data_IF_606969637072
#
_entry.id   IF_606969637072
#
_cell.length_a   1.000
_cell.length_b   1.000
_cell.length_c   1.000
_cell.angle_alpha   90.00
_cell.angle_beta   90.00
_cell.angle_gamma   90.00
#
_symmetry.space_group_name_H-M   'P 1'
#
loop_
_entity.id
_entity.type
_entity.pdbx_description
1 polymer ?
#
# COMPACT_ATOMS: atom_id res chain seq x y z
N UNK A 1 -11.71 0.23 -17.72
CA UNK A 1 -10.56 0.90 -18.40
C UNK A 1 -10.28 2.43 -18.99
N UNK A 2 -9.54 2.93 -18.49
CA UNK A 2 -9.76 4.36 -19.21
C UNK A 2 -8.37 4.33 -19.96
N UNK A 3 -8.14 4.82 -21.58
CA UNK A 3 -6.88 4.70 -22.31
C UNK A 3 -6.46 6.13 -21.55
N UNK A 4 -4.58 6.23 -21.48
CA UNK A 4 -4.10 7.43 -21.17
C UNK A 4 -4.42 8.84 -22.04
N UNK A 5 -4.42 9.57 -21.37
CA UNK A 5 -4.52 11.17 -22.84
C UNK A 5 -3.37 11.29 -22.76
N UNK A 6 -1.92 11.44 -22.51
CA UNK A 6 -0.72 11.40 -22.45
C UNK A 6 0.11 10.30 -22.81
N UNK A 7 1.19 10.21 -23.71
CA UNK A 7 1.96 9.39 -24.04
C UNK A 7 2.89 8.96 -22.76
N UNK A 8 3.04 7.30 -22.63
CA UNK A 8 3.70 7.12 -21.50
C UNK A 8 5.47 6.61 -21.36
N UNK A 9 5.86 6.12 -20.73
CA UNK A 9 6.83 5.05 -21.04
C UNK A 9 6.33 3.79 -21.26
N UNK A 10 7.02 2.63 -22.08
CA UNK A 10 6.68 1.30 -21.82
C UNK A 10 7.16 0.54 -20.22
N UNK A 11 5.67 -0.02 -20.09
CA UNK A 11 6.32 -0.94 -18.93
C UNK A 11 7.25 -1.47 -18.60
N UNK A 12 8.51 -1.54 -17.67
CA UNK A 12 9.29 -1.95 -17.72
C UNK A 12 9.51 -4.05 -17.39
N UNK A 13 10.29 -4.29 -17.65
CA UNK A 13 11.09 -6.01 -17.44
C UNK A 13 12.00 -5.96 -16.54
N UNK A 14 12.02 -7.13 -15.77
CA UNK A 14 13.23 -7.58 -14.85
C UNK A 14 14.06 -8.01 -15.93
N UNK A 15 15.02 -7.54 -15.36
CA UNK A 15 16.76 -7.85 -15.68
C UNK A 15 17.53 -8.92 -15.02
N UNK A 16 18.34 -9.32 -15.33
CA UNK A 16 19.67 -10.07 -14.68
C UNK A 16 19.02 -11.42 -14.45
N UNK A 17 17.89 -12.14 -15.56
CA UNK A 17 17.39 -13.30 -15.36
C UNK A 17 16.54 -13.70 -14.32
N UNK A 18 16.02 -12.61 -13.62
CA UNK A 18 14.84 -12.68 -12.74
C UNK A 18 13.60 -13.10 -12.93
N UNK A 19 13.08 -12.97 -14.12
CA UNK A 19 12.04 -13.36 -14.73
C UNK A 19 11.60 -15.15 -14.60
N UNK A 20 12.95 -15.70 -14.43
CA UNK A 20 12.47 -17.05 -13.95
C UNK A 20 11.39 -17.13 -12.78
N UNK A 21 12.04 -15.67 -11.52
CA UNK A 21 11.41 -16.03 -10.57
C UNK A 21 9.62 -16.30 -10.73
N UNK A 22 8.89 -15.34 -11.69
CA UNK A 22 7.43 -15.34 -11.94
C UNK A 22 7.07 -16.91 -12.42
N UNK A 23 7.86 -17.46 -12.40
CA UNK A 23 7.25 -18.97 -12.49
C UNK A 23 8.27 -20.23 -12.24
N UNK A 24 8.84 -19.69 -11.12
CA UNK A 24 9.23 -21.06 -10.02
C UNK A 24 8.64 -20.62 -8.60
N UNK A 25 7.61 -21.61 -8.16
CA UNK A 25 6.90 -21.74 -7.21
C UNK A 25 7.85 -20.96 -5.69
N UNK A 26 7.55 -20.61 -4.75
CA UNK A 26 8.50 -20.67 -3.61
C UNK A 26 9.51 -19.19 -3.80
N UNK A 27 10.35 -19.73 -2.36
CA UNK A 27 11.42 -18.55 -2.80
C UNK A 27 12.60 -18.89 -3.89
N UNK A 28 13.29 -18.07 -4.65
CA UNK A 28 14.52 -18.30 -5.35
C UNK A 28 15.19 -17.91 -4.49
N UNK A 29 16.52 -18.29 -3.71
CA UNK A 29 17.69 -17.88 -3.20
C UNK A 29 18.38 -16.80 -4.40
N UNK A 30 19.06 -16.10 -3.83
CA UNK A 30 20.06 -15.06 -4.52
C UNK A 30 21.22 -16.78 -4.46
N UNK A 31 21.93 -16.34 -3.83
CA UNK A 31 23.03 -17.68 -3.64
C UNK A 31 22.19 -18.66 -2.31
N UNK A 32 22.73 -20.01 -2.74
CA UNK A 32 22.45 -20.92 -1.96
C UNK A 32 22.82 -21.30 -0.64
N UNK A 33 22.38 -21.41 0.47
CA UNK A 33 23.45 -21.02 1.74
C UNK A 33 24.08 -22.31 1.75
N UNK A 34 24.15 -23.87 0.94
CA UNK A 34 24.38 -24.99 1.69
C UNK A 34 26.12 -24.43 0.58
N UNK A 35 25.73 -24.66 -0.62
CA UNK A 35 26.74 -24.82 -1.92
C UNK A 35 27.79 -23.35 -2.15
N UNK A 36 26.95 -22.40 -1.61
CA UNK A 36 27.57 -20.81 -1.96
C UNK A 36 27.24 -20.70 -3.32
N UNK A 37 26.41 -21.54 -4.29
CA UNK A 37 26.53 -20.92 -5.58
C UNK A 37 25.30 -20.26 -5.96
N UNK A 38 25.44 -18.72 -6.65
CA UNK A 38 24.79 -18.18 -7.15
C UNK A 38 23.69 -18.76 -8.24
N UNK A 39 22.49 -18.04 -7.79
CA UNK A 39 21.41 -18.75 -8.99
C UNK A 39 20.92 -17.21 -9.72
N UNK A 40 21.60 -16.05 -9.30
CA UNK A 40 21.54 -14.66 -10.02
C UNK A 40 23.07 -14.33 -10.21
N UNK A 41 23.03 -13.26 -10.83
CA UNK A 41 24.50 -12.76 -10.95
C UNK A 41 25.04 -12.22 -9.44
N UNK A 42 25.83 -12.16 -9.76
CA UNK A 42 26.56 -11.40 -7.73
C UNK A 42 26.16 -10.44 -7.90
N UNK A 43 26.16 -9.38 -8.76
CA UNK A 43 25.66 -8.21 -8.88
C UNK A 43 24.81 -7.83 -8.06
N UNK A 44 23.56 -8.27 -7.84
CA UNK A 44 22.19 -8.20 -7.20
C UNK A 44 22.65 -8.27 -5.62
N UNK A 45 23.87 -8.89 -4.91
CA UNK A 45 24.05 -9.32 -3.77
C UNK A 45 24.19 -7.82 -3.71
N UNK A 46 24.97 -7.00 -3.68
CA UNK A 46 25.38 -5.91 -2.83
C UNK A 46 24.17 -4.98 -3.19
N UNK A 47 23.30 -4.44 -2.34
CA UNK A 47 22.28 -3.05 -2.38
C UNK A 47 22.75 -1.83 -2.72
N UNK A 48 23.33 -1.26 -3.24
CA UNK A 48 23.20 0.46 -3.84
C UNK A 48 22.69 1.21 -2.86
N UNK A 49 23.27 1.54 -2.07
CA UNK A 49 23.51 2.88 -0.85
C UNK A 49 22.01 3.48 -1.09
N UNK A 50 21.25 4.04 -0.68
CA UNK A 50 20.67 5.12 -0.95
C UNK A 50 21.27 6.13 -0.84
N UNK A 51 22.39 6.84 -0.13
CA UNK A 51 23.45 8.33 -0.40
C UNK A 51 23.97 8.31 -1.68
N UNK A 52 24.30 7.10 -2.59
CA UNK A 52 25.06 6.84 -3.50
C UNK A 52 24.28 7.04 -5.01
N UNK A 53 22.79 7.24 -4.10
CA UNK A 53 21.74 7.00 -5.59
C UNK A 53 21.26 8.59 -6.07
N UNK A 54 21.33 9.22 -7.18
CA UNK A 54 20.94 10.07 -7.47
C UNK A 54 19.33 10.33 -7.99
N UNK A 55 18.88 10.88 -6.68
CA UNK A 55 16.86 10.79 -7.27
C UNK A 55 16.49 11.69 -8.02
N UNK A 56 17.87 13.22 -7.83
CA UNK A 56 17.46 14.45 -9.28
C UNK A 56 17.77 13.54 -10.82
N UNK A 57 17.78 12.45 -11.11
CA UNK A 57 18.23 11.69 -11.87
C UNK A 57 16.88 10.85 -12.70
N UNK A 58 16.02 11.11 -11.84
CA UNK A 58 14.70 9.90 -11.87
C UNK A 58 13.75 11.00 -11.93
N UNK A 59 12.56 10.56 -12.94
CA UNK A 59 11.31 11.57 -12.83
C UNK A 59 10.66 11.77 -11.53
N UNK A 60 10.40 12.91 -11.00
CA UNK A 60 9.63 13.30 -9.77
C UNK A 60 8.09 12.59 -9.39
N UNK A 61 8.29 11.79 -8.59
CA UNK A 61 6.90 11.36 -8.03
C UNK A 61 5.58 12.26 -8.04
N UNK A 62 4.70 11.73 -8.99
CA UNK A 62 3.33 12.58 -9.24
C UNK A 62 2.22 12.33 -8.48
N UNK A 63 1.94 13.47 -7.38
CA UNK A 63 0.82 13.20 -6.43
C UNK A 63 -0.76 12.93 -7.50
N UNK A 64 -1.73 12.88 -6.84
CA UNK A 64 -2.88 12.74 -7.76
C UNK A 64 -3.37 13.86 -8.34
N UNK A 65 -3.38 14.63 -7.35
CA UNK A 65 -3.86 16.40 -7.36
C UNK A 65 -2.29 17.00 -8.32
N UNK A 66 -1.46 16.62 -8.27
CA UNK A 66 -0.30 17.07 -9.57
C UNK A 66 -0.63 16.24 -10.78
N UNK A 67 -1.19 15.37 -11.10
CA UNK A 67 -1.60 14.56 -12.17
C UNK A 67 -2.79 15.34 -12.89
N UNK A 68 -2.50 15.63 -13.93
CA UNK A 68 -3.05 16.91 -15.12
C UNK A 68 -4.04 15.59 -15.98
N UNK A 69 -3.73 14.07 -15.84
CA UNK A 69 -4.21 13.32 -17.02
C UNK A 69 -5.17 12.58 -15.74
N UNK A 70 -4.97 12.49 -14.79
CA UNK A 70 -5.98 12.23 -14.03
C UNK A 70 -7.01 13.36 -13.74
N UNK A 71 -6.80 14.22 -13.53
CA UNK A 71 -7.84 15.09 -13.43
C UNK A 71 -8.81 15.32 -14.93
N UNK A 72 -8.63 15.46 -15.80
CA UNK A 72 -8.94 15.35 -17.04
C UNK A 72 -9.99 14.03 -17.29
N UNK A 73 -9.23 13.01 -17.20
CA UNK A 73 -10.03 11.43 -16.84
C UNK A 73 -11.30 11.70 -16.10
N UNK A 74 -10.91 12.21 -15.19
CA UNK A 74 -12.35 12.31 -13.92
C UNK A 74 -12.82 12.99 -14.26
N UNK A 75 -12.80 14.42 -14.67
CA UNK A 75 -13.65 15.43 -15.80
C UNK A 75 -14.45 14.74 -16.78
N UNK A 76 -13.67 14.38 -17.82
CA UNK A 76 -14.42 13.58 -19.15
C UNK A 76 -15.21 12.79 -18.81
N UNK A 77 -14.94 11.47 -18.04
CA UNK A 77 -16.10 10.84 -17.12
C UNK A 77 -16.92 10.90 -16.44
N UNK A 78 -16.99 12.10 -15.87
CA UNK A 78 -17.68 12.73 -14.86
C UNK A 78 -17.82 11.71 -13.69
N UNK A 79 -16.45 11.56 -13.09
CA UNK A 79 -16.29 11.32 -11.64
C UNK A 79 -15.85 12.33 -11.04
N UNK A 80 -16.97 12.41 -9.40
CA UNK A 80 -16.10 13.32 -8.49
C UNK A 80 -15.44 13.12 -7.60
N UNK A 81 -14.50 11.77 -8.12
CA UNK A 81 -13.30 11.19 -6.59
C UNK A 81 -12.10 10.96 -7.70
N UNK A 82 -10.60 11.36 -7.72
CA UNK A 82 -9.40 10.84 -8.63
C UNK A 82 -8.61 10.22 -7.59
N UNK A 83 -8.01 9.62 -7.64
CA UNK A 83 -7.02 9.05 -6.54
C UNK A 83 -6.15 8.25 -7.01
N UNK A 84 -4.84 7.57 -6.14
CA UNK A 84 -3.46 6.77 -6.96
C UNK A 84 -3.85 5.31 -5.82
N UNK A 85 -3.22 4.43 -6.21
CA UNK A 85 -2.96 3.23 -5.23
C UNK A 85 -2.61 3.53 -3.83
N UNK A 86 -1.35 4.28 -3.87
CA UNK A 86 -0.57 4.90 -2.57
C UNK A 86 -1.62 5.51 -1.64
N UNK A 87 -2.73 6.48 -1.84
CA UNK A 87 -3.34 7.40 -1.62
C UNK A 87 -4.93 6.63 -1.38
N UNK A 88 -5.38 5.60 -1.82
CA UNK A 88 -6.36 4.99 -1.75
C UNK A 88 -6.40 3.65 -0.82
N UNK A 89 -5.50 2.76 -0.86
CA UNK A 89 -5.02 1.79 -0.24
C UNK A 89 -5.61 1.95 1.27
N UNK A 90 -4.95 2.69 2.06
CA UNK A 90 -4.91 3.04 3.52
C UNK A 90 -6.87 3.37 3.77
N UNK A 91 -7.33 3.97 2.78
CA UNK A 91 -8.78 4.10 3.31
C UNK A 91 -9.24 2.83 3.15
N UNK A 92 -9.16 2.07 1.84
CA UNK A 92 -9.66 0.95 1.86
C UNK A 92 -9.02 0.00 2.64
N UNK A 93 -8.56 -0.01 3.41
CA UNK A 93 -7.99 -1.48 4.87
C UNK A 93 -9.14 -1.34 5.78
N UNK A 94 -8.98 0.45 5.72
CA UNK A 94 -9.82 0.41 7.45
C UNK A 94 -11.07 0.31 7.01
N UNK A 95 -12.02 0.36 5.64
CA UNK A 95 -13.32 0.10 5.29
C UNK A 95 -13.51 -1.72 5.50
N UNK A 96 -11.99 -2.70 4.76
CA UNK A 96 -12.17 -3.66 5.10
C UNK A 96 -12.23 -4.39 6.37
N UNK A 97 -11.31 -3.66 7.09
CA UNK A 97 -11.77 -4.18 9.16
C UNK A 97 -12.83 -3.67 9.37
N UNK A 98 -13.43 -2.72 8.82
CA UNK A 98 -15.36 -2.41 8.77
C UNK A 98 -15.82 -3.60 8.78
N UNK A 99 -15.83 -4.03 6.85
CA UNK A 99 -16.95 -4.95 6.81
C UNK A 99 -16.82 -6.07 7.00
N UNK A 100 -15.31 -6.71 7.13
CA UNK A 100 -14.87 -8.25 7.44
C UNK A 100 -15.10 -8.53 9.15
N UNK A 101 -15.60 -7.43 10.19
CA UNK A 101 -15.82 -7.44 11.56
C UNK A 101 -13.52 -7.91 11.87
N UNK A 102 -12.90 -7.13 11.54
CA UNK A 102 -11.80 -7.57 11.77
C UNK A 102 -10.82 -9.04 11.54
N UNK A 103 -11.68 -9.84 10.43
CA UNK A 103 -11.18 -11.40 10.04
C UNK A 103 -9.80 -11.23 10.04
N UNK A 104 -9.45 -12.31 10.99
CA UNK A 104 -7.81 -12.91 10.48
C UNK A 104 -7.18 -13.40 9.27
N UNK A 105 -6.04 -13.17 9.11
CA UNK A 105 -5.50 -13.69 8.11
C UNK A 105 -5.38 -14.97 8.02
N UNK A 106 -5.00 -15.46 7.21
CA UNK A 106 -4.61 -17.39 6.97
C UNK A 106 -3.69 -17.35 6.54
N UNK A 107 -2.94 -18.28 7.91
CA UNK A 107 -1.61 -18.42 7.65
C UNK A 107 -1.12 -20.59 8.00
N UNK A 108 -2.29 -20.81 7.33
CA UNK A 108 -2.23 -22.31 7.03
C UNK A 108 -0.54 -22.83 6.34
N UNK A 109 -1.10 -22.20 5.28
CA UNK A 109 -0.20 -22.18 4.33
C UNK A 109 1.55 -22.34 5.05
N UNK A 110 2.01 -22.11 6.12
CA UNK A 110 3.09 -21.90 6.91
C UNK A 110 3.45 -23.22 7.85
N UNK A 111 4.65 -23.31 7.99
CA UNK A 111 5.19 -24.03 8.98
C UNK A 111 4.40 -24.24 10.66
N UNK A 112 4.57 -25.65 10.92
CA UNK A 112 4.06 -25.55 12.16
C UNK A 112 4.83 -24.41 13.59
N UNK A 113 5.59 -23.95 13.18
CA UNK A 113 6.25 -22.65 13.84
C UNK A 113 5.39 -21.15 13.99
N UNK A 114 4.58 -21.40 12.85
CA UNK A 114 3.81 -19.81 13.11
C UNK A 114 2.26 -21.03 13.56
N UNK A 115 1.94 -21.85 13.91
CA UNK A 115 0.51 -23.02 14.26
C UNK A 115 -0.33 -21.72 15.36
N UNK A 116 0.24 -21.27 16.37
CA UNK A 116 0.32 -20.04 17.74
C UNK A 116 0.48 -19.26 17.66
N UNK A 117 1.19 -18.22 16.41
CA UNK A 117 1.51 -17.00 16.35
C UNK A 117 0.00 -16.21 15.62
N UNK A 118 0.38 -14.88 16.28
CA UNK A 118 -1.30 -14.07 16.54
C UNK A 118 -1.34 -13.78 14.60
N UNK A 119 -2.63 -14.36 14.13
CA UNK A 119 -3.22 -13.93 13.36
C UNK A 119 -3.97 -12.73 12.77
N UNK A 120 -3.84 -11.80 13.53
CA UNK A 120 -4.24 -10.47 13.30
C UNK A 120 -3.53 -9.49 12.35
N UNK A 121 -4.39 -8.73 11.92
CA UNK A 121 -3.39 -7.67 11.43
C UNK A 121 -2.26 -6.58 12.61
N UNK A 122 -0.86 -6.69 11.70
CA UNK A 122 0.10 -5.85 12.63
C UNK A 122 -0.83 -4.25 13.59
N UNK A 123 -0.49 -3.56 14.20
CA UNK A 123 -0.46 -2.09 14.20
C UNK A 123 -0.36 -1.52 13.29
N UNK A 124 0.86 -1.68 12.55
CA UNK A 124 1.40 -0.78 11.30
C UNK A 124 0.73 -0.86 10.33
N UNK A 125 0.05 -2.06 10.24
CA UNK A 125 -1.21 -2.05 8.91
C UNK A 125 -2.31 -1.86 9.85
N UNK A 126 -3.38 -1.44 10.59
CA UNK A 126 -4.19 -1.08 11.50
C UNK A 126 -3.48 0.79 11.26
N UNK A 127 -2.93 0.93 11.36
CA UNK A 127 -2.44 2.38 11.55
C UNK A 127 -3.46 3.27 10.85
N UNK A 128 -3.55 4.82 11.38
CA UNK A 128 -5.12 5.48 11.12
C UNK A 128 -4.71 6.00 9.65
N UNK A 129 -5.46 6.12 8.58
CA UNK A 129 -4.97 6.63 7.18
C UNK A 129 -5.90 7.77 7.24
N UNK A 130 -4.76 8.93 6.83
CA UNK A 130 -4.80 11.01 6.85
C UNK A 130 -5.14 10.84 4.91
N UNK A 131 -5.21 11.90 4.41
CA UNK A 131 -5.56 12.12 3.35
C UNK A 131 -5.56 13.55 3.14
N UNK A 132 -5.93 14.18 1.95
CA UNK A 132 -6.18 15.31 1.60
C UNK A 132 -7.38 15.25 0.06
N UNK A 133 -8.56 15.42 0.02
CA UNK A 133 -9.05 15.49 -0.95
C UNK A 133 -9.15 17.02 -1.51
N UNK A 134 -8.30 17.25 -2.46
CA UNK A 134 -7.89 18.72 -3.07
C UNK A 134 -9.04 19.18 -4.33
N UNK A 135 -9.68 19.80 -4.10
CA UNK A 135 -11.05 20.31 -4.75
C UNK A 135 -10.95 21.52 -5.76
N UNK A 136 -11.10 20.74 -7.30
CA UNK A 136 -10.71 21.76 -8.21
C UNK A 136 -12.18 21.70 -9.47
N UNK A 137 -12.79 22.44 -9.62
CA UNK A 137 -13.84 22.16 -10.34
C UNK A 137 -15.15 21.44 -10.34
N UNK A 138 -15.51 20.97 -9.10
CA UNK A 138 -16.29 20.32 -8.78
C UNK A 138 -15.61 18.83 -8.72
N UNK A 139 -14.39 18.32 -8.87
CA UNK A 139 -13.66 17.25 -8.85
C UNK A 139 -12.25 17.22 -7.55
N UNK A 140 -12.29 16.06 -6.86
CA UNK A 140 -11.53 15.84 -5.53
C UNK A 140 -10.60 14.74 -5.69
N UNK A 141 -9.11 15.31 -5.86
CA UNK A 141 -8.49 14.54 -5.98
C UNK A 141 -7.57 13.84 -4.56
N UNK A 142 -7.36 12.75 -4.12
CA UNK A 142 -6.93 12.33 -3.14
C UNK A 142 -5.49 12.11 -2.76
N UNK A 143 -4.63 12.74 -2.23
CA UNK A 143 -3.69 12.73 -2.03
C UNK A 143 -2.65 11.96 -0.33
N UNK A 144 -2.03 11.40 -0.11
CA UNK A 144 -2.01 10.89 1.40
C UNK A 144 -1.22 12.01 1.46
N UNK A 145 -1.80 12.17 3.21
CA UNK A 145 -1.05 12.88 4.01
C UNK A 145 -0.58 12.50 4.82
N UNK A 146 1.12 13.08 4.98
CA UNK A 146 2.02 12.45 6.26
C UNK A 146 1.92 13.79 7.26
N UNK A 147 1.40 13.64 8.43
CA UNK A 147 1.13 14.22 9.52
C UNK A 147 2.37 14.49 9.83
N UNK A 148 3.28 13.98 9.94
CA UNK A 148 4.53 13.91 10.57
C UNK A 148 5.48 14.95 9.48
N UNK A 149 5.76 16.48 9.36
CA UNK A 149 6.96 16.89 9.20
C UNK A 149 8.26 15.71 8.62
N UNK A 150 9.00 15.66 7.56
CA UNK A 150 9.98 15.26 7.29
C UNK A 150 9.80 13.65 7.52
N UNK A 151 8.74 13.22 7.97
CA UNK A 151 9.03 11.52 8.39
C UNK A 151 9.07 10.63 7.23
N UNK A 152 8.38 10.90 6.18
CA UNK A 152 8.81 10.13 4.55
C UNK A 152 10.39 10.55 4.16
N UNK A 153 10.96 11.68 4.74
CA UNK A 153 12.27 11.98 4.43
C UNK A 153 13.25 11.00 5.78
N UNK A 154 12.89 10.70 6.69
CA UNK A 154 13.62 9.93 7.55
C UNK A 154 13.60 8.30 7.62
N UNK A 155 12.73 8.28 6.67
CA UNK A 155 12.41 7.18 6.53
C UNK A 155 13.05 5.55 5.26
N UNK A 156 14.31 5.43 5.20
CA UNK A 156 14.95 5.08 4.55
C UNK A 156 14.55 4.36 3.43
N UNK A 157 13.29 3.37 4.33
CA UNK A 157 12.51 2.16 3.07
C UNK A 157 12.20 2.47 2.20
N UNK A 158 11.23 3.84 2.10
CA UNK A 158 10.71 4.64 1.25
C UNK A 158 11.71 5.06 -0.35
N UNK A 159 12.82 5.13 0.28
CA UNK A 159 14.31 5.95 -0.98
C UNK A 159 14.27 4.50 -1.21
N UNK A 160 14.86 3.20 -0.25
CA UNK A 160 15.21 1.91 -0.90
C UNK A 160 14.25 1.42 -2.01
N UNK A 161 12.65 1.19 -1.72
CA UNK A 161 11.78 0.70 -2.82
C UNK A 161 12.17 1.19 -4.31
N UNK A 162 12.18 2.70 -4.06
CA UNK A 162 12.56 2.97 -5.41
C UNK A 162 13.79 2.96 -6.31
N UNK A 163 15.27 2.75 -5.34
CA UNK A 163 16.18 2.34 -5.71
C UNK A 163 16.45 0.71 -6.74
N UNK A 164 15.48 0.12 -5.15
CA UNK A 164 15.28 -1.66 -5.56
C UNK A 164 14.45 -1.56 -6.80
N UNK A 165 13.22 -0.87 -7.21
CA UNK A 165 12.55 -0.90 -8.36
C UNK A 165 13.78 -0.78 -9.76
N UNK A 166 14.37 0.07 -9.70
CA UNK A 166 15.20 0.27 -11.05
C UNK A 166 16.43 -0.40 -11.25
N UNK A 167 16.74 -1.04 -9.76
CA UNK A 167 17.79 -1.74 -9.41
C UNK A 167 17.36 -3.35 -10.37
N UNK A 168 16.32 -3.85 -10.27
CA UNK A 168 15.80 -4.94 -10.87
C UNK A 168 15.43 -4.93 -11.68
N UNK A 169 14.72 -3.69 -12.40
CA UNK A 169 14.50 -3.68 -13.96
C UNK A 169 15.33 -3.17 -15.15
N UNK A 170 16.52 -2.53 -14.52
CA UNK A 170 17.36 -1.84 -15.74
C UNK A 170 18.56 -2.42 -15.32
N UNK A 171 19.23 -3.21 -16.81
CA UNK A 171 20.61 -3.47 -17.31
C UNK A 171 21.53 -3.22 -16.31
N UNK A 172 22.97 -3.74 -15.64
CA UNK A 172 23.80 -3.07 -14.95
C UNK A 172 24.71 -1.20 -15.44
N UNK A 173 24.76 -1.69 -16.64
CA UNK A 173 25.34 -0.44 -17.15
C UNK A 173 24.42 0.68 -17.30
N UNK A 174 23.22 0.63 -17.29
CA UNK A 174 22.20 1.76 -17.08
C UNK A 174 21.51 2.05 -15.82
N UNK A 175 21.50 0.94 -14.98
CA UNK A 175 21.62 1.32 -13.24
C UNK A 175 22.87 2.09 -13.11
N UNK A 176 23.90 2.15 -13.19
CA UNK A 176 25.26 2.91 -13.40
C UNK A 176 25.24 4.06 -13.62
N UNK A 177 24.44 4.45 -14.23
CA UNK A 177 24.23 5.94 -14.74
C UNK A 177 23.77 6.67 -13.41
N UNK A 178 22.84 5.80 -13.17
CA UNK A 178 21.98 6.45 -11.60
C UNK A 178 22.71 6.70 -10.41
N UNK A 179 23.86 6.29 -10.15
CA UNK A 179 24.67 6.40 -9.36
C UNK A 179 25.25 7.85 -8.99
N UNK A 180 25.89 8.44 -7.90
CA UNK A 180 25.87 9.60 -8.07
C UNK A 180 27.70 9.48 -8.92
N UNK A 181 28.49 8.50 -8.30
CA UNK A 181 30.13 8.26 -8.51
C UNK A 181 30.04 8.06 -10.44
N UNK A 182 29.35 8.18 -10.83
CA UNK A 182 29.02 7.67 -12.51
C UNK A 182 29.59 8.78 -13.27
N UNK A 183 30.46 8.29 -14.29
CA UNK A 183 31.53 9.04 -15.42
C UNK A 183 30.60 9.37 -16.41
N UNK A 184 29.56 8.91 -16.57
CA UNK A 184 28.72 9.02 -17.91
C UNK A 184 27.09 9.30 -17.32
N UNK A 185 27.05 10.25 -16.65
CA UNK A 185 25.22 10.53 -16.31
C UNK A 185 24.39 10.44 -16.80
N UNK A 186 23.39 10.07 -16.44
CA UNK A 186 22.14 10.75 -17.26
C UNK A 186 22.20 12.45 -17.47
N UNK A 187 22.26 13.07 -18.52
CA UNK A 187 22.10 14.23 -18.27
C UNK A 187 21.08 14.86 -18.13
N UNK A 188 19.38 14.06 -18.43
CA UNK A 188 18.23 14.53 -18.55
C UNK A 188 17.35 13.54 -17.88
N UNK A 189 16.53 13.84 -16.90
CA UNK A 189 15.61 12.83 -16.68
C UNK A 189 14.71 12.62 -17.84
N UNK A 190 13.97 11.59 -17.44
CA UNK A 190 13.28 10.96 -19.07
C UNK A 190 11.61 12.28 -19.13
N UNK A 191 11.40 12.75 -20.17
CA UNK A 191 10.64 13.70 -20.35
C UNK A 191 9.03 12.78 -20.35
N UNK A 192 8.93 11.27 -20.42
CA UNK A 192 7.78 10.94 -20.81
C UNK A 192 7.53 10.97 -19.28
N UNK A 193 6.13 10.47 -19.02
CA UNK A 193 5.37 9.91 -17.72
C UNK A 193 5.38 8.52 -17.68
N UNK A 194 5.87 8.23 -16.60
CA UNK A 194 5.76 6.67 -16.26
C UNK A 194 4.78 5.70 -16.72
N UNK A 195 4.12 4.83 -16.78
CA UNK A 195 3.89 3.82 -16.75
C UNK A 195 1.87 3.69 -16.21
N UNK A 196 1.77 4.36 -16.45
CA UNK A 196 0.38 4.65 -15.40
C UNK A 196 -0.93 3.73 -16.15
N UNK A 197 -1.74 2.88 -15.32
CA UNK A 197 -3.23 2.15 -15.62
C UNK A 197 -4.07 3.23 -15.24
N UNK A 198 -5.08 3.72 -15.67
CA UNK A 198 -6.41 4.32 -15.07
C UNK A 198 -7.72 3.59 -15.09
N UNK A 199 -8.06 3.63 -14.25
CA UNK A 199 -9.25 2.71 -14.20
C UNK A 199 -10.59 3.62 -13.35
N UNK A 200 -12.25 3.01 -13.74
CA UNK A 200 -12.89 3.66 -12.85
C UNK A 200 -14.11 2.99 -12.46
N UNK A 201 -14.88 3.87 -10.84
CA UNK A 201 -16.01 2.93 -10.71
C UNK A 201 -17.21 3.79 -11.23
N UNK A 202 -17.58 4.14 -10.28
CA UNK A 202 -19.01 4.67 -10.08
C UNK A 202 -18.83 6.21 -9.95
N UNK A 203 -17.88 6.57 -8.90
CA UNK A 203 -17.87 7.73 -8.36
C UNK A 203 -16.01 8.06 -8.36
N UNK A 204 -15.28 7.44 -9.03
CA UNK A 204 -13.68 7.22 -9.08
C UNK A 204 -12.96 7.33 -10.65
N UNK A 205 -12.31 8.01 -10.87
CA UNK A 205 -11.22 7.40 -11.34
C UNK A 205 -9.99 7.02 -10.65
N UNK A 206 -9.67 5.93 -10.58
CA UNK A 206 -8.12 5.65 -10.32
C UNK A 206 -7.12 5.28 -11.17
N UNK A 207 -5.82 5.39 -10.49
CA UNK A 207 -4.52 5.78 -10.98
C UNK A 207 -3.59 4.22 -10.48
N UNK A 208 -3.05 3.68 -10.94
CA UNK A 208 -1.92 2.78 -10.44
C UNK A 208 -0.58 3.22 -11.40
N UNK A 209 0.63 3.46 -10.64
CA UNK A 209 1.92 3.07 -11.76
C UNK A 209 1.86 1.49 -11.59
N UNK A 210 2.46 1.37 -13.02
CA UNK A 210 2.71 -0.44 -13.18
C UNK A 210 4.06 0.15 -13.33
N UNK A 211 4.92 -1.24 -12.15
CA UNK A 211 6.41 -1.43 -12.36
C UNK A 211 7.04 -2.50 -13.01
N UNK A 212 6.30 -3.61 -13.94
CA UNK A 212 6.51 -4.35 -14.12
C UNK A 212 5.95 -5.17 -15.47
N UNK A 213 6.09 -5.53 -16.63
CA UNK A 213 5.45 -6.64 -17.17
C UNK A 213 6.33 -8.47 -17.85
N UNK A 214 5.48 -9.28 -17.80
CA UNK A 214 5.69 -10.55 -18.38
C UNK A 214 4.62 -11.00 -19.16
N UNK A 215 4.71 -11.12 -20.30
CA UNK A 215 3.65 -11.47 -21.55
C UNK A 215 3.27 -12.93 -21.13
N UNK A 216 4.12 -14.06 -20.60
CA UNK A 216 3.91 -15.25 -20.19
C UNK A 216 3.34 -15.49 -18.88
N UNK A 217 2.85 -14.33 -17.85
CA UNK A 217 2.00 -13.90 -16.40
C UNK A 217 0.07 -13.88 -16.94
N UNK A 218 -0.34 -14.70 -16.05
CA UNK A 218 -1.99 -14.26 -16.34
C UNK A 218 -2.78 -13.10 -16.59
N UNK A 219 -3.72 -12.97 -17.22
CA UNK A 219 -4.47 -12.01 -17.72
C UNK A 219 -3.62 -10.70 -18.12
N UNK A 220 -3.73 -9.60 -17.63
CA UNK A 220 -2.33 -8.45 -18.47
C UNK A 220 -0.96 -8.86 -18.09
N UNK A 221 -0.28 -9.46 -17.78
CA UNK A 221 1.32 -9.96 -17.55
C UNK A 221 1.82 -8.72 -16.50
N UNK A 222 1.36 -7.94 -16.17
CA UNK A 222 1.80 -6.63 -15.07
C UNK A 222 2.07 -7.21 -14.35
N UNK A 223 2.73 -6.86 -13.08
CA UNK A 223 2.94 -6.94 -11.98
C UNK A 223 3.43 -5.88 -11.18
N UNK A 224 3.35 -6.07 -10.00
CA UNK A 224 4.17 -5.25 -8.66
C UNK A 224 5.53 -5.98 -8.39
N UNK A 225 6.58 -4.50 -8.08
CA UNK A 225 7.70 -4.84 -7.47
C UNK A 225 7.97 -4.77 -6.45
N UNK A 226 8.16 -5.12 -5.13
CA UNK A 226 8.06 -4.88 -3.95
C UNK A 226 9.08 -5.51 -2.70
N UNK A 227 9.48 -4.65 -2.41
CA UNK A 227 10.47 -4.69 -1.41
C UNK A 227 10.57 -5.11 0.01
N UNK A 228 10.70 -6.27 0.72
CA UNK A 228 10.94 -6.75 2.16
C UNK A 228 12.17 -6.73 2.67
N UNK A 229 12.05 -5.41 3.78
CA UNK A 229 13.63 -5.76 4.54
C UNK A 229 13.15 -6.27 5.73
N UNK A 230 14.21 -6.70 5.91
CA UNK A 230 14.10 -8.02 7.04
C UNK A 230 13.72 -7.37 8.51
N UNK A 231 13.06 -8.54 9.06
CA UNK A 231 12.51 -7.97 9.92
C UNK A 231 13.54 -6.74 11.32
N UNK A 232 15.04 -6.99 11.87
CA UNK A 232 15.30 -5.80 12.53
C UNK A 232 15.36 -4.34 12.22
N UNK A 233 15.24 -4.55 10.62
CA UNK A 233 15.59 -3.26 10.08
C UNK A 233 13.90 -1.92 10.12
N UNK A 234 12.77 -3.31 9.72
CA UNK A 234 11.32 -2.54 10.00
C UNK A 234 11.24 -2.30 11.90
N UNK A 235 10.96 -3.45 12.48
CA UNK A 235 11.47 -2.83 14.24
C UNK A 235 12.26 -1.75 14.62
N UNK A 236 13.49 -1.12 14.14
CA UNK A 236 14.14 -0.02 14.15
C UNK A 236 15.15 0.63 13.08
N UNK A 237 13.70 1.22 11.93
CA UNK A 237 14.64 2.13 11.26
C UNK A 237 15.52 2.97 11.14
N UNK A 238 15.91 3.91 12.54
CA UNK A 238 17.04 4.40 12.60
C UNK A 238 18.11 3.80 12.47
N UNK A 239 18.36 2.99 13.71
CA UNK A 239 19.66 1.81 13.46
C UNK A 239 19.49 0.75 12.39
N UNK A 240 19.02 1.09 10.78
CA UNK A 240 18.80 0.72 9.78
C UNK A 240 20.66 -0.05 9.76
N UNK A 241 21.66 0.35 9.62
CA UNK A 241 23.06 -0.23 9.61
C UNK A 241 23.25 -1.09 10.10
N UNK A 242 22.95 -0.82 11.50
CA UNK A 242 23.50 -1.87 12.94
C UNK A 242 22.45 -3.19 12.55
N UNK A 243 21.31 -2.99 12.10
CA UNK A 243 20.31 -3.92 12.06
C UNK A 243 20.80 -4.61 10.87
N UNK A 244 21.61 -4.34 9.63
CA UNK A 244 21.94 -4.95 8.88
C UNK A 244 22.90 -6.11 9.01
N UNK A 245 23.29 -6.20 10.17
CA UNK A 245 23.94 -7.89 10.54
C UNK A 245 22.95 -8.88 10.38
N UNK A 246 21.87 -9.01 10.02
CA UNK A 246 20.70 -9.74 10.20
C UNK A 246 20.59 -10.70 8.88
N UNK A 247 21.32 -11.78 8.96
CA UNK A 247 20.71 -12.45 7.83
C UNK A 247 19.83 -13.93 7.60
N UNK A 248 18.98 -13.87 6.64
CA UNK A 248 18.39 -14.89 6.04
C UNK A 248 18.75 -16.45 5.77
N UNK A 249 19.35 -17.53 6.55
CA UNK A 249 19.77 -18.22 6.43
C UNK A 249 19.18 -19.59 6.41
N UNK A 250 17.95 -19.63 6.03
CA UNK A 250 17.04 -20.89 6.01
C UNK A 250 15.50 -20.22 5.15
N UNK A 251 14.42 -21.27 4.97
CA UNK A 251 13.66 -21.23 4.24
C UNK A 251 12.55 -21.18 5.16
N UNK A 252 12.51 -22.14 5.67
CA UNK A 252 11.40 -22.33 7.00
C UNK A 252 12.14 -21.92 8.32
N UNK A 253 11.59 -21.42 9.28
CA UNK A 253 11.46 -20.94 10.93
C UNK A 253 11.39 -19.67 11.31
N UNK A 254 11.26 -19.71 12.61
CA UNK A 254 10.96 -18.68 13.67
C UNK A 254 11.79 -17.46 13.33
N UNK A 255 12.77 -17.24 13.07
CA UNK A 255 13.60 -16.26 12.93
C UNK A 255 14.82 -16.77 11.79
N UNK A 256 15.26 -15.74 11.04
CA UNK A 256 16.35 -15.60 9.95
C UNK A 256 15.79 -16.59 8.90
N UNK A 257 14.84 -16.62 8.73
CA UNK A 257 14.00 -17.05 7.71
C UNK A 257 13.15 -16.69 6.45
N UNK A 258 13.06 -17.16 5.33
CA UNK A 258 12.15 -16.52 4.48
C UNK A 258 10.74 -16.43 4.79
N UNK A 259 10.37 -17.48 5.63
CA UNK A 259 9.13 -18.02 5.91
C UNK A 259 9.07 -17.14 7.24
N UNK A 260 9.49 -16.43 8.09
CA UNK A 260 9.41 -15.42 9.18
C UNK A 260 8.92 -13.78 8.40
N UNK A 261 10.01 -13.69 7.34
CA UNK A 261 9.42 -12.59 6.05
C UNK A 261 8.26 -12.60 5.79
N UNK A 262 8.13 -13.76 5.30
CA UNK A 262 6.61 -13.77 4.77
C UNK A 262 5.11 -13.66 5.48
N UNK A 263 5.30 -14.72 6.72
CA UNK A 263 4.79 -14.65 7.95
C UNK A 263 4.53 -12.93 8.23
N UNK A 264 5.44 -11.97 8.37
CA UNK A 264 5.10 -10.80 8.77
C UNK A 264 4.48 -9.79 7.79
N UNK A 265 4.93 -10.41 6.41
CA UNK A 265 4.32 -9.99 5.09
C UNK A 265 2.83 -10.06 4.54
N UNK A 266 2.22 -11.39 5.13
CA UNK A 266 0.98 -11.71 5.55
C UNK A 266 0.11 -10.51 6.21
N UNK A 267 0.65 -10.27 7.20
CA UNK A 267 -0.22 -9.66 7.99
C UNK A 267 0.34 -8.24 8.29
N UNK A 268 1.12 -7.99 7.33
CA UNK A 268 1.38 -6.26 7.58
C UNK A 268 1.34 -5.35 6.04
N UNK A 269 1.23 -6.24 4.73
CA UNK A 269 1.62 -5.87 3.70
C UNK A 269 0.32 -6.44 2.46
N UNK A 270 -0.04 -7.74 2.91
CA UNK A 270 -0.88 -8.26 1.67
C UNK A 270 -1.83 -7.43 1.42
N UNK A 271 -2.66 -7.37 2.49
CA UNK A 271 -4.28 -6.13 2.31
C UNK A 271 -4.05 -4.95 1.29
N UNK A 272 -2.93 -4.13 1.53
CA UNK A 272 -2.64 -3.13 0.65
C UNK A 272 -2.35 -4.30 -0.50
N UNK A 273 -0.97 -4.40 -1.21
CA UNK A 273 -1.07 -5.46 -2.17
C UNK A 273 -1.68 -5.75 -2.90
N UNK A 274 -2.84 -6.76 -2.39
CA UNK A 274 -4.61 -7.28 -3.31
C UNK A 274 -4.95 -6.26 -3.44
N UNK A 275 -5.29 -5.40 -3.03
CA UNK A 275 -5.67 -3.63 -3.48
C UNK A 275 -4.91 -2.68 -4.61
N UNK A 276 -3.37 -2.67 -3.95
CA UNK A 276 -2.67 -2.39 -5.38
C UNK A 276 -3.03 -3.09 -6.46
N UNK A 277 -2.75 -4.34 -6.45
CA UNK A 277 -2.51 -5.42 -7.64
C UNK A 277 -4.07 -4.67 -8.24
N UNK A 278 -5.17 -4.76 -7.66
CA UNK A 278 -6.86 -4.91 -8.22
C UNK A 278 -6.80 -3.15 -8.88
N UNK A 279 -6.70 -2.79 -8.11
CA UNK A 279 -6.52 -0.76 -8.92
C UNK A 279 -5.30 -1.37 -9.92
N UNK A 280 -4.02 -1.40 -10.46
CA UNK A 280 -3.53 -1.87 -11.22
C UNK A 280 -3.77 -3.01 -12.09
N UNK A 281 -4.66 -4.10 -12.14
CA UNK A 281 -5.10 -4.76 -12.98
C UNK A 281 -3.74 -5.87 -13.07
N UNK A 282 -3.13 -6.24 -11.90
CA UNK A 282 -1.97 -6.97 -11.87
C UNK A 282 -2.02 -8.38 -11.40
N UNK A 283 -1.32 -8.99 -11.82
CA UNK A 283 -1.49 -10.50 -11.67
C UNK A 283 -0.72 -10.91 -10.42
N UNK A 284 0.22 -9.94 -9.87
CA UNK A 284 0.26 -10.09 -8.43
C UNK A 284 1.34 -9.46 -8.03
N UNK A 285 2.40 -9.81 -7.05
CA UNK A 285 3.90 -9.11 -6.60
C UNK A 285 5.20 -10.00 -6.52
N UNK A 286 5.80 -9.39 -7.20
CA UNK A 286 7.71 -9.82 -7.08
C UNK A 286 8.04 -9.25 -5.72
N UNK A 287 8.63 -9.89 -4.81
CA UNK A 287 8.81 -9.49 -3.70
C UNK A 287 10.66 -10.11 -3.87
N UNK A 288 11.09 -8.78 -3.27
CA UNK A 288 13.04 -9.14 -2.58
C UNK A 288 13.07 -8.09 -1.47
N UNK A 289 13.80 -9.59 -0.62
CA UNK A 289 13.96 -9.82 0.51
C UNK A 289 15.53 -9.38 0.41
N UNK A 290 15.48 -8.25 1.35
CA UNK A 290 16.80 -7.69 1.96
C UNK A 290 17.07 -6.79 3.37
N UNK A 291 18.50 -6.77 3.87
CA UNK A 291 18.31 -6.14 4.90
C UNK A 291 19.09 -4.70 5.09
N UNK A 292 19.42 -4.19 3.28
CA UNK A 292 18.94 -2.73 3.05
C UNK A 292 21.19 -3.10 2.78
N UNK A 293 21.86 -3.97 3.29
CA UNK A 293 23.08 -4.05 2.65
C UNK A 293 23.19 -4.69 1.57
N UNK A 294 22.81 -6.43 1.64
CA UNK A 294 22.44 -7.28 0.76
C UNK A 294 20.94 -7.92 0.33
N UNK A 295 20.76 -8.14 -1.16
CA UNK A 295 19.60 -9.27 -0.91
C UNK A 295 19.92 -10.72 -0.99
N UNK A 296 18.79 -11.44 -0.32
CA UNK A 296 18.78 -12.65 0.09
C UNK A 296 18.11 -13.10 -1.04
N UNK A 297 16.93 -13.10 -1.28
CA UNK A 297 16.51 -13.89 -2.66
C UNK A 297 14.86 -12.96 -3.05
N UNK A 298 14.23 -13.80 -3.98
CA UNK A 298 13.11 -13.48 -4.62
C UNK A 298 11.80 -14.17 -4.29
N UNK A 299 10.89 -13.59 -4.44
CA UNK A 299 9.63 -14.57 -4.46
C UNK A 299 8.05 -13.90 -5.36
N UNK A 300 8.35 -14.70 -6.37
CA UNK A 300 6.79 -13.77 -6.69
C UNK A 300 5.24 -14.79 -6.01
N UNK A 301 4.81 -13.35 -5.65
CA UNK A 301 3.20 -13.74 -5.37
C UNK A 301 1.74 -13.24 -6.00
N UNK A 302 1.36 -14.63 -6.18
CA UNK A 302 0.46 -14.17 -7.25
C UNK A 302 -1.05 -13.80 -6.20
N UNK A 303 -2.05 -12.81 -7.01
CA UNK A 303 -2.85 -12.30 -6.75
C UNK A 303 -3.92 -13.69 -5.88
N UNK A 304 -3.99 -14.48 -6.44
CA UNK A 304 -4.56 -15.52 -6.09
C UNK A 304 -4.21 -16.35 -4.56
N UNK A 305 -2.86 -16.58 -4.36
CA UNK A 305 -2.35 -16.45 -2.46
C UNK A 305 -2.56 -15.53 -1.72
N UNK A 306 -2.40 -14.50 -2.18
CA UNK A 306 -2.63 -13.08 -1.50
C UNK A 306 -4.49 -13.56 -0.88
N UNK A 307 -5.52 -13.65 -1.68
CA UNK A 307 -6.67 -13.91 -1.66
C UNK A 307 -7.07 -14.94 -0.61
N UNK A 308 -6.07 -15.92 -0.36
CA UNK A 308 -5.91 -16.91 0.33
C UNK A 308 -5.35 -16.73 1.73
N UNK A 309 -4.41 -15.81 1.95
CA UNK A 309 -3.66 -15.63 2.63
C UNK A 309 -5.12 -14.18 3.54
N UNK A 310 -5.41 -13.85 2.58
CA UNK A 310 -6.46 -12.69 3.53
C UNK A 310 -7.64 -12.67 3.68
N UNK A 311 -8.32 -13.32 2.39
CA UNK A 311 -10.06 -13.37 2.45
C UNK A 311 -10.09 -15.24 2.67
N UNK A 312 -9.25 -15.51 2.85
CA UNK A 312 -9.43 -17.19 3.00
C UNK A 312 -9.81 -18.35 2.18
N UNK A 313 -9.62 -17.54 0.50
CA UNK A 313 -9.76 -18.38 -0.63
C UNK A 313 -9.36 -17.48 -1.64
N UNK A 314 -8.51 -18.32 -2.79
CA UNK A 314 -8.75 -17.41 -3.88
C UNK A 314 -10.14 -16.86 -4.50
N UNK A 315 -10.28 -16.30 -5.56
CA UNK A 315 -10.90 -15.48 -6.15
C UNK A 315 -11.83 -14.78 -5.39
N UNK A 316 -11.54 -14.35 -3.63
CA UNK A 316 -12.84 -13.90 -2.73
C UNK A 316 -12.41 -12.08 -3.28
N UNK A 317 -11.17 -11.83 -3.52
CA UNK A 317 -10.96 -10.33 -3.32
C UNK A 317 -11.46 -9.95 -4.42
N UNK A 318 -11.84 -9.98 -5.12
CA UNK A 318 -12.53 -8.78 -6.50
C UNK A 318 -14.25 -8.27 -5.76
N UNK A 319 -14.72 -9.71 -4.92
CA UNK A 319 -15.99 -8.82 -4.69
C UNK A 319 -15.60 -7.91 -3.10
N UNK A 320 -14.72 -8.64 -2.39
CA UNK A 320 -14.19 -7.54 -1.27
C UNK A 320 -13.60 -6.33 -1.44
N UNK A 321 -12.85 -6.11 -2.83
CA UNK A 321 -12.54 -4.71 -3.39
C UNK A 321 -13.87 -4.09 -4.04
N UNK A 322 -14.89 -4.40 -4.54
CA UNK A 322 -15.90 -3.98 -5.03
C UNK A 322 -16.77 -3.41 -3.84
N UNK A 323 -17.07 -4.00 -2.48
CA UNK A 323 -17.81 -3.70 -1.85
C UNK A 323 -16.74 -2.67 -0.77
N UNK A 324 -15.22 -2.61 -0.74
CA UNK A 324 -14.77 -1.45 -0.27
C UNK A 324 -15.05 -0.29 -0.74
N UNK A 325 -14.94 -0.38 -2.20
CA UNK A 325 -14.56 0.69 -3.27
C UNK A 325 -16.19 1.17 -3.23
N UNK A 326 -17.44 0.90 -3.17
CA UNK A 326 -18.75 1.05 -2.57
C UNK A 326 -18.78 1.87 -1.81
N UNK A 327 -18.48 0.95 -0.33
CA UNK A 327 -17.91 2.51 0.70
C UNK A 327 -17.71 3.08 0.89
N UNK A 328 -16.15 3.21 0.38
CA UNK A 328 -15.41 4.56 0.14
C UNK A 328 -16.37 5.26 -0.53
N UNK A 329 -16.80 5.17 -2.19
CA UNK A 329 -17.59 5.84 -2.30
C UNK A 329 -18.77 6.49 -1.64
N UNK A 330 -19.77 5.81 -0.89
CA UNK A 330 -20.45 6.66 -0.01
C UNK A 330 -19.74 7.29 0.81
N UNK A 331 -18.78 7.00 1.71
CA UNK A 331 -18.31 8.21 2.51
C UNK A 331 -17.73 9.37 2.45
N UNK A 332 -17.12 9.47 0.78
CA UNK A 332 -16.61 10.31 0.79
C UNK A 332 -17.16 11.36 0.20
N UNK A 333 -18.52 10.83 -0.80
CA UNK A 333 -19.50 11.49 -0.88
C UNK A 333 -20.31 12.14 0.53
N UNK A 334 -20.18 11.39 1.50
CA UNK A 334 -20.35 12.10 2.07
C UNK A 334 -19.73 13.41 2.95
N UNK A 335 -18.49 12.94 2.61
CA UNK A 335 -17.36 13.80 3.36
C UNK A 335 -17.39 15.30 2.58
N UNK A 336 -17.59 15.11 1.31
CA UNK A 336 -17.78 16.75 0.46
C UNK A 336 -19.37 17.22 0.85
N UNK A 337 -20.16 16.52 1.41
CA UNK A 337 -21.04 17.13 1.97
C UNK A 337 -21.25 18.07 2.86
N UNK A 338 -20.20 17.74 3.81
CA UNK A 338 -20.10 18.56 4.77
C UNK A 338 -19.50 19.85 4.97
N UNK A 339 -18.34 19.44 3.83
CA UNK A 339 -17.79 21.01 3.31
C UNK A 339 -17.66 20.78 1.70
N UNK A 340 -18.55 21.56 1.11
CA UNK A 340 -19.04 21.88 -0.31
C UNK A 340 -18.02 22.58 -0.83
N UNK A 341 -17.65 22.06 -2.14
CA UNK A 341 -16.79 22.94 -2.55
C UNK A 341 -15.52 23.38 -2.15
N UNK A 342 -14.92 22.63 -1.29
CA UNK A 342 -13.69 22.87 -1.02
C UNK A 342 -12.63 21.73 -0.25
N UNK A 343 -11.14 21.98 -0.08
CA UNK A 343 -10.71 20.73 -0.30
C UNK A 343 -10.69 20.20 1.47
N UNK A 344 -10.78 19.30 1.68
CA UNK A 344 -10.79 18.80 3.08
C UNK A 344 -9.78 17.77 2.86
N UNK A 345 -9.71 17.49 4.59
CA UNK A 345 -8.32 16.69 5.33
C UNK A 345 -9.63 15.88 5.88
N UNK A 346 -9.00 15.00 5.56
CA UNK A 346 -9.55 13.65 6.08
C UNK A 346 -8.54 12.31 7.08
N UNK A 347 -9.29 12.37 8.24
CA UNK A 347 -8.46 10.81 9.04
C UNK A 347 -9.16 10.00 9.19
N UNK A 348 -9.25 8.60 8.78
CA UNK A 348 -9.54 7.82 8.84
C UNK A 348 -9.15 6.57 10.05
N UNK A 349 -9.69 5.95 10.84
CA UNK A 349 -9.62 5.25 11.93
C UNK A 349 -10.71 3.91 11.71
N UNK A 350 -10.53 2.64 11.93
CA UNK A 350 -11.13 1.83 12.04
C UNK A 350 -10.25 0.55 13.79
N UNK A 351 -10.73 1.51 14.71
CA UNK A 351 -10.09 0.42 15.70
C UNK A 351 -10.22 -0.80 16.06
N UNK A 352 -9.48 -1.64 15.75
CA UNK A 352 -9.51 -3.35 16.37
C UNK A 352 -10.26 -3.41 17.18
N UNK A 353 -11.34 -4.43 17.21
CA UNK A 353 -12.86 -4.49 17.85
C UNK A 353 -13.73 -3.63 17.91
N UNK A 354 -13.61 -2.35 17.68
CA UNK A 354 -14.45 -1.45 17.09
C UNK A 354 -15.29 -1.93 16.21
N UNK A 355 -16.92 -1.87 15.95
CA UNK A 355 -17.80 -1.86 15.16
C UNK A 355 -18.21 -0.62 14.22
N UNK A 356 -17.17 0.80 14.94
CA UNK A 356 -17.44 1.72 14.11
C UNK A 356 -16.16 2.36 13.76
N UNK A 357 -16.44 2.42 12.62
CA UNK A 357 -15.04 3.49 11.71
C UNK A 357 -15.33 4.55 11.86
N UNK A 358 -14.34 5.34 12.07
CA UNK A 358 -14.60 6.89 12.63
C UNK A 358 -13.61 7.27 11.47
N UNK A 359 -14.87 8.39 10.93
CA UNK A 359 -13.98 9.59 10.25
C UNK A 359 -14.13 11.34 10.10
N UNK A 360 -12.93 11.76 10.30
CA UNK A 360 -12.62 12.77 10.92
C UNK A 360 -12.06 13.88 9.78
N UNK A 361 -13.07 15.02 9.70
CA UNK A 361 -13.09 15.91 8.49
C UNK A 361 -12.92 17.23 8.76
N UNK A 362 -12.02 17.83 8.33
CA UNK A 362 -11.95 19.28 8.37
C UNK A 362 -11.42 19.88 7.21
N UNK A 363 -11.85 21.13 6.71
CA UNK A 363 -11.36 21.92 5.72
C UNK A 363 -9.74 22.22 5.71
N UNK A 364 -9.01 21.85 4.67
CA UNK A 364 -7.84 21.62 4.48
C UNK A 364 -7.28 23.44 4.78
N UNK A 365 -8.19 24.17 3.90
CA UNK A 365 -7.13 25.65 3.58
C UNK A 365 -8.59 26.29 4.20
N UNK A 366 -7.97 26.87 5.46
CA UNK A 366 -8.76 27.21 6.88
C UNK A 366 -7.86 28.21 7.71
N UNK A 367 -8.15 29.48 7.73
CA UNK A 367 -7.18 30.28 8.18
C UNK A 367 -8.08 30.84 9.61
N UNK A 368 -7.02 29.95 10.55
CA UNK A 368 -8.20 30.58 11.89
C UNK A 368 -7.77 32.14 12.76
N UNK A 369 -7.06 32.66 12.20
CA UNK A 369 -6.99 34.23 12.34
C UNK A 369 -8.12 34.85 12.22
N UNK A 370 -8.52 34.73 10.96
CA UNK A 370 -9.75 35.39 10.11
C UNK A 370 -11.03 34.85 10.16
N UNK A 371 -11.20 33.13 9.88
CA UNK A 371 -12.44 32.22 10.42
C UNK A 371 -12.78 32.12 11.76
N UNK A 372 -11.59 31.99 12.48
CA UNK A 372 -12.20 31.09 13.97
C UNK A 372 -11.78 29.86 13.82
N UNK A 373 -12.30 29.38 15.14
CA UNK A 373 -11.50 27.73 14.94
C UNK A 373 -12.00 27.03 13.86
N UNK A 374 -10.88 26.24 13.30
CA UNK A 374 -11.46 25.21 12.04
C UNK A 374 -12.66 24.16 12.64
N UNK A 375 -13.48 24.57 11.77
CA UNK A 375 -14.83 23.06 11.98
C UNK A 375 -14.25 21.84 11.75
N UNK A 376 -14.88 21.32 12.82
CA UNK A 376 -14.60 19.49 12.30
C UNK A 376 -15.86 19.03 12.47
N UNK A 377 -16.03 17.82 11.82
CA UNK A 377 -17.23 16.91 11.47
C UNK A 377 -16.29 15.71 11.88
N UNK A 378 -16.90 14.53 12.76
CA UNK A 378 -16.65 13.35 12.84
C UNK A 378 -17.94 12.40 11.95
N UNK A 379 -17.39 11.92 11.87
CA UNK A 379 -18.47 10.30 10.99
C UNK A 379 -18.34 9.21 11.36
N UNK A 380 -19.26 8.66 11.90
CA UNK A 380 -19.29 7.36 12.41
C UNK A 380 -20.20 5.99 11.16
N UNK A 381 -19.34 5.16 10.91
CA UNK A 381 -19.50 4.51 9.58
C UNK A 381 -19.68 3.30 10.76
N UNK A 382 -20.85 2.59 10.19
CA UNK A 382 -21.28 1.19 10.77
C UNK A 382 -21.93 0.18 9.76
N UNK A 383 -21.90 -1.39 9.90
CA UNK A 383 -22.36 -2.13 8.88
C UNK A 383 -23.23 -3.44 9.42
N UNK A 384 -23.99 -3.82 8.83
CA UNK A 384 -24.30 -4.97 8.95
C UNK A 384 -24.52 -5.67 7.46
N UNK A 385 -24.05 -6.97 7.73
CA UNK A 385 -23.80 -7.95 6.57
C UNK A 385 -24.41 -8.67 6.05
N UNK A 386 -25.03 -9.15 5.30
CA UNK A 386 -26.10 -10.77 4.54
C UNK A 386 -25.58 -11.19 4.21
N UNK A 387 -25.59 -12.63 3.79
CA UNK A 387 -24.94 -13.79 3.50
C UNK A 387 -26.74 -14.41 2.66
N UNK A 388 -26.77 -13.99 1.38
CA UNK A 388 -28.45 -13.90 1.00
C UNK A 388 -29.12 -13.08 2.26
N UNK A 389 -30.34 -14.26 2.30
CA UNK A 389 -31.80 -13.25 3.70
C UNK A 389 -31.06 -13.20 4.77
N UNK A 390 -29.85 -14.01 5.17
CA UNK A 390 -29.59 -14.41 6.61
C UNK A 390 -28.15 -12.89 7.00
N UNK A 391 -28.76 -12.45 7.93
CA UNK A 391 -27.42 -11.67 9.03
C UNK A 391 -26.12 -12.78 9.12
N UNK A 392 -25.11 -12.10 9.06
CA UNK A 392 -23.82 -12.46 9.65
C UNK A 392 -22.87 -11.77 9.72
N UNK A 393 -21.96 -12.28 10.49
CA UNK A 393 -20.90 -11.50 10.59
C UNK A 393 -19.74 -11.14 9.53
N UNK A 394 -19.10 -10.34 9.45
CA UNK A 394 -18.34 -9.77 8.37
C UNK A 394 -17.54 -10.69 7.75
N UNK A 395 -16.61 -11.34 8.78
CA UNK A 395 -15.82 -12.55 9.02
C UNK A 395 -16.75 -13.82 8.10
N UNK A 396 -17.74 -14.23 8.11
CA UNK A 396 -18.71 -15.05 7.77
C UNK A 396 -18.57 -14.95 6.20
N UNK A 397 -19.66 -13.60 5.71
CA UNK A 397 -19.60 -12.76 4.42
C UNK A 397 -18.89 -13.05 3.47
N UNK A 398 -17.38 -12.49 4.12
CA UNK A 398 -15.90 -12.91 3.58
C UNK A 398 -16.07 -14.21 2.72
N UNK A 399 -16.23 -15.20 3.68
CA UNK A 399 -15.33 -16.29 3.64
C UNK A 399 -17.04 -16.98 2.82
N UNK A 400 -18.13 -16.33 2.57
CA UNK A 400 -19.26 -17.10 1.96
C UNK A 400 -19.52 -16.67 0.45
N UNK A 401 -19.11 -17.33 -0.97
CA UNK A 401 -19.28 -17.29 -1.90
C UNK A 401 -19.80 -18.19 -2.72
N UNK A 402 -20.91 -18.14 -2.13
CA UNK A 402 -21.63 -19.40 -2.78
C UNK A 402 -23.33 -18.35 -2.30
N UNK A 403 -23.35 -17.65 -1.69
CA UNK A 403 -24.38 -16.73 -1.91
C UNK A 403 -24.07 -15.11 -1.86
N UNK A 404 -24.64 -14.52 -2.73
CA UNK A 404 -25.26 -13.01 -3.16
C UNK A 404 -24.47 -12.26 -1.26
N UNK A 405 -23.02 -11.12 -1.01
CA UNK A 405 -23.07 -10.44 -0.01
C UNK A 405 -23.73 -8.70 0.08
N UNK A 406 -24.80 -8.93 0.87
CA UNK A 406 -25.42 -7.16 1.00
C UNK A 406 -24.88 -6.79 2.42
N UNK A 407 -24.61 -5.47 2.07
CA UNK A 407 -23.67 -4.48 3.17
C UNK A 407 -24.91 -3.73 3.43
N UNK A 408 -25.64 -3.51 4.52
CA UNK A 408 -26.69 -2.42 4.95
C UNK A 408 -25.32 -1.53 6.00
N UNK A 409 -25.50 -0.49 5.49
CA UNK A 409 -24.35 0.62 6.39
C UNK A 409 -25.04 2.36 6.62
N UNK A 410 -24.94 2.68 7.74
CA UNK A 410 -25.12 4.02 8.03
C UNK A 410 -24.16 4.88 8.65
N UNK A 411 -24.17 5.88 8.11
CA UNK A 411 -23.13 6.92 8.41
C UNK A 411 -23.93 8.17 8.88
N UNK A 412 -22.94 8.20 9.64
CA UNK A 412 -23.80 9.19 11.33
C UNK A 412 -23.09 10.29 11.77
N UNK A 413 -23.40 11.43 12.03
CA UNK A 413 -22.95 12.49 12.66
C UNK A 413 -22.86 12.34 14.20
N UNK A 414 -22.14 11.95 15.26
CA UNK A 414 -22.67 11.73 16.50
C UNK A 414 -22.99 13.27 17.17
N UNK A 415 -23.41 12.72 18.42
CA UNK A 415 -24.18 14.57 18.87
C UNK A 415 -23.12 14.76 19.90
N UNK A 416 -21.75 14.88 19.57
CA UNK A 416 -20.50 14.85 20.54
C UNK A 416 -20.38 16.99 20.27
N UNK A 417 -19.76 17.17 21.75
CA UNK A 417 -18.99 17.98 21.19
C UNK A 417 -17.95 18.55 20.28
N UNK A 418 -17.52 19.97 20.24
CA UNK A 418 -16.38 20.12 19.13
C UNK A 418 -15.22 19.51 20.24
N UNK A 419 -15.03 19.45 21.56
CA UNK A 419 -14.33 19.16 22.27
C UNK A 419 -13.94 18.06 22.45
N UNK A 420 -14.92 17.26 22.48
CA UNK A 420 -14.31 15.33 22.10
C UNK A 420 -14.67 15.53 20.97
N UNK A 421 -14.80 15.38 19.93
CA UNK A 421 -14.67 15.83 18.52
C UNK A 421 -13.32 15.48 18.11
N UNK A 422 -12.28 16.69 18.74
CA UNK A 422 -10.99 17.25 18.67
C UNK A 422 -10.11 15.77 19.87
N UNK A 423 -10.80 15.41 20.72
CA UNK A 423 -10.45 14.91 21.76
C UNK A 423 -10.11 13.43 20.56
N UNK A 424 -11.42 12.80 20.19
CA UNK A 424 -10.98 11.71 19.54
C UNK A 424 -9.98 11.64 18.41
N UNK A 425 -9.72 12.51 17.91
CA UNK A 425 -8.98 12.90 16.53
C UNK A 425 -7.68 12.86 16.97
N UNK A 426 -7.33 13.88 18.12
CA UNK A 426 -6.29 13.71 18.58
C UNK A 426 -5.28 12.43 18.98
N UNK A 427 -6.07 11.16 19.75
CA UNK A 427 -6.14 10.01 20.02
C UNK A 427 -5.70 9.19 18.86
N UNK A 428 -6.77 9.27 17.73
CA UNK A 428 -6.41 8.74 16.39
C UNK A 428 -4.95 8.96 15.75
N UNK A 429 -5.17 10.48 16.02
CA UNK A 429 -3.59 10.94 15.07
C UNK A 429 -2.12 10.84 16.28
N UNK A 430 -2.20 10.25 17.91
CA UNK A 430 -1.52 9.76 18.46
C UNK A 430 -0.94 8.17 18.57
N UNK A 431 -2.38 7.40 17.80
CA UNK A 431 -2.06 6.19 17.21
C UNK A 431 -0.74 6.09 15.47
N UNK A 432 -1.07 6.86 14.82
CA UNK A 432 0.13 7.16 13.49
C UNK A 432 1.39 7.25 14.22
N UNK A 433 1.86 7.94 15.61
CA UNK A 433 3.52 7.88 15.96
C UNK A 433 3.77 6.72 16.79
N UNK A 434 2.77 5.94 17.07
CA UNK A 434 3.09 4.67 17.63
C UNK A 434 4.30 3.49 16.90
N UNK A 435 3.66 3.94 15.78
CA UNK A 435 5.31 3.23 15.13
C UNK A 435 6.54 3.24 15.09
N UNK A 436 6.72 5.19 15.79
CA UNK A 436 8.15 5.58 16.02
C UNK A 436 8.30 5.51 17.80
N UNK A 437 7.44 5.21 18.58
CA UNK A 437 7.90 5.33 19.82
C UNK A 437 8.34 3.98 20.10
N UNK A 438 9.84 3.81 20.12
CA UNK A 438 10.97 3.16 21.03
C UNK A 438 9.94 3.15 22.51
N UNK A 439 10.60 1.77 23.21
CA UNK A 439 10.30 2.15 24.73
C UNK A 439 10.48 2.88 25.18
N UNK A 440 9.93 3.49 26.00
CA UNK A 440 10.25 4.51 27.09
C UNK A 440 10.86 3.61 27.64
N UNK A 441 12.25 3.71 27.88
CA UNK A 441 12.77 2.84 29.38
C UNK A 441 14.26 1.63 28.90
N UNK A 442 14.86 2.14 27.84
CA UNK A 442 16.15 1.43 28.24
C UNK A 442 17.28 2.23 28.09
N UNK A 443 17.46 3.12 29.25
CA UNK A 443 18.88 3.81 28.85
C UNK A 443 20.02 2.92 29.69
#
# INVERSE_FOLDING_TARGET
>A
DLEPPSPQQPIAQLAHGLDRVLFNPGVSWLQDPRSNVYNYTTWLENVPSVKDFAFERLGGFISSSRDQDLWSLARSEKRTFAGSTSSLSGLLSHIYFLISGDKRVNTTSLSRHFQYEPTNFTPGQRMPASVVLKHSDGVYAIDSLSLIPGSSEKNVLTWMGTVLEKFLTMPKEQFSRLLRSSPDPTEEPESKREAYRYSKSDKFVMRSQLDCYDSRLPGTGVFDIKTRAAVPIRLDLMNYEENSGYIIRTLQGPLESFEKEYYDLIRSAFLKYSFQARIGNMDGVLVAYHNTARIFGFQYVPLSEMDSCIFGSEGRGDRVFEKCVQMMEAIMTEAVHQFPDQSIRCVTEKKEGSDVLQVFLEPADWNEETQGPTPIVQLDVTVVNYAGDTEVRGSTAVARSDLPWTILYSISIPSLSLREIRGNLSEVISRQFFAYNLPSGVS
#
